data_IF_891532635291
#
_entry.id   IF_891532635291
#
_cell.length_a   1.000
_cell.length_b   1.000
_cell.length_c   1.000
_cell.angle_alpha   90.00
_cell.angle_beta   90.00
_cell.angle_gamma   90.00
#
_symmetry.space_group_name_H-M   'P 1'
#
loop_
_entity.id
_entity.type
_entity.pdbx_description
1 polymer ?
#
# COMPACT_ATOMS: atom_id res chain seq x y z
N UNK A 1 5.55 -1.90 8.14
CA UNK A 1 4.56 -1.40 8.16
C UNK A 1 3.84 -2.04 8.93
N UNK A 2 2.81 -1.65 10.13
CA UNK A 2 1.80 -2.25 10.29
C UNK A 2 0.69 -2.78 9.65
N UNK A 3 0.30 -3.78 10.00
CA UNK A 3 -0.76 -4.79 9.08
C UNK A 3 -2.14 -4.65 10.09
N UNK A 4 -2.24 -5.32 11.20
CA UNK A 4 -3.05 -5.42 11.59
C UNK A 4 -2.36 -5.65 13.74
N UNK A 5 -3.62 -6.17 14.61
CA UNK A 5 -2.98 -6.44 15.69
C UNK A 5 -2.06 -7.82 16.12
N UNK A 6 -0.54 -7.50 16.19
CA UNK A 6 0.16 -8.17 16.99
C UNK A 6 0.60 -8.74 14.70
N UNK A 7 0.40 -8.30 13.95
CA UNK A 7 0.85 -8.52 12.51
C UNK A 7 1.69 -6.97 11.85
N UNK A 8 2.87 -7.67 11.24
CA UNK A 8 3.63 -6.36 10.45
C UNK A 8 3.73 -6.78 8.84
N UNK A 9 3.52 -5.34 8.05
CA UNK A 9 4.34 -6.35 6.74
C UNK A 9 5.85 -5.55 6.51
N UNK A 10 6.95 -6.24 5.99
CA UNK A 10 8.17 -6.15 6.21
C UNK A 10 8.04 -5.94 4.43
N UNK A 11 8.61 -4.80 3.93
CA UNK A 11 8.47 -4.11 2.29
C UNK A 11 10.15 -3.55 2.02
N UNK A 12 10.63 -4.48 1.25
CA UNK A 12 12.35 -4.40 1.24
C UNK A 12 11.86 -4.69 -0.94
N UNK A 13 12.94 -3.50 -1.11
CA UNK A 13 13.63 -4.40 -2.44
C UNK A 13 14.77 -5.12 -2.62
N UNK A 14 15.03 -5.48 -1.21
CA UNK A 14 16.76 -6.07 -1.27
C UNK A 14 15.80 -7.75 -1.42
N UNK A 15 16.67 -8.53 -2.22
CA UNK A 15 16.25 -10.21 -2.44
C UNK A 15 16.25 -10.98 -2.07
N UNK A 16 17.10 -10.61 -0.73
CA UNK A 16 17.25 -11.62 0.79
C UNK A 16 16.74 -11.02 2.07
N UNK A 17 15.59 -10.20 2.21
CA UNK A 17 14.83 -9.94 3.07
C UNK A 17 14.41 -11.32 3.95
N UNK A 18 13.68 -11.78 3.01
CA UNK A 18 13.54 -13.12 4.18
C UNK A 18 14.58 -14.03 4.80
N UNK A 19 15.39 -13.96 4.05
CA UNK A 19 16.40 -14.67 4.65
C UNK A 19 17.12 -14.21 5.83
N UNK A 20 17.40 -12.70 5.95
CA UNK A 20 17.88 -11.72 7.15
C UNK A 20 16.67 -12.15 8.11
N UNK A 21 15.51 -12.25 8.01
CA UNK A 21 14.59 -12.16 8.76
C UNK A 21 14.14 -13.29 9.12
N UNK A 22 14.43 -14.34 8.66
CA UNK A 22 14.19 -15.66 9.43
C UNK A 22 15.53 -16.36 10.33
N UNK A 23 16.41 -15.73 9.71
CA UNK A 23 17.87 -16.04 10.49
C UNK A 23 17.77 -14.82 11.92
N UNK A 24 16.93 -14.00 12.27
CA UNK A 24 17.26 -12.87 13.37
C UNK A 24 16.28 -13.22 14.64
N UNK A 25 14.71 -13.77 13.47
CA UNK A 25 13.73 -14.05 14.64
C UNK A 25 13.58 -15.55 14.47
N UNK A 26 13.11 -15.35 16.23
CA UNK A 26 13.10 -16.89 16.62
C UNK A 26 11.06 -17.31 16.37
N UNK A 27 11.53 -19.06 15.80
CA UNK A 27 10.47 -19.25 15.40
C UNK A 27 9.10 -19.08 16.75
N UNK A 28 9.86 -19.52 18.06
CA UNK A 28 8.81 -19.41 19.23
C UNK A 28 7.99 -18.19 19.13
N UNK A 29 8.72 -16.92 19.00
CA UNK A 29 8.42 -15.40 18.80
C UNK A 29 7.22 -15.38 18.29
N UNK A 30 8.21 -15.35 16.71
CA UNK A 30 7.59 -14.51 15.46
C UNK A 30 7.27 -16.00 14.32
N UNK A 31 6.01 -15.59 13.03
CA UNK A 31 5.30 -16.79 12.42
C UNK A 31 6.12 -15.50 11.38
N UNK A 32 6.93 -15.89 10.05
CA UNK A 32 7.19 -15.35 9.16
C UNK A 32 6.48 -15.68 7.75
N UNK A 33 6.10 -15.60 6.94
CA UNK A 33 5.58 -15.63 5.78
C UNK A 33 5.87 -14.70 4.24
N UNK A 34 6.52 -15.44 3.64
CA UNK A 34 6.63 -14.96 2.31
C UNK A 34 5.69 -14.27 1.33
N UNK A 35 5.17 -13.07 1.22
CA UNK A 35 4.01 -12.55 0.49
C UNK A 35 4.60 -12.12 -0.99
N UNK A 36 5.91 -11.99 -1.29
CA UNK A 36 6.32 -11.25 -2.68
C UNK A 36 5.42 -11.72 -3.30
N UNK A 37 4.88 -12.59 -3.92
CA UNK A 37 4.19 -12.92 -5.17
C UNK A 37 2.68 -12.78 -4.97
N UNK A 38 2.32 -12.54 -3.91
CA UNK A 38 0.68 -12.43 -3.29
C UNK A 38 -0.01 -10.72 -3.68
N UNK A 39 1.03 -9.68 -3.77
CA UNK A 39 0.31 -8.58 -3.80
C UNK A 39 1.17 -8.22 -4.62
N UNK A 40 0.04 -6.92 -5.46
CA UNK A 40 0.31 -5.94 -5.91
C UNK A 40 0.27 -4.69 -5.51
N UNK A 41 1.41 -3.99 -5.75
CA UNK A 41 1.60 -2.55 -5.36
C UNK A 41 1.86 -1.51 -6.62
N UNK A 42 1.09 -0.32 -6.18
CA UNK A 42 0.72 0.65 -6.98
C UNK A 42 1.24 2.21 -5.94
N UNK A 43 2.19 2.63 -6.44
CA UNK A 43 2.79 4.02 -6.19
C UNK A 43 1.92 5.20 -6.74
N UNK A 44 1.48 6.20 -5.66
CA UNK A 44 0.67 7.76 -6.66
C UNK A 44 1.73 8.89 -5.66
N UNK A 45 2.25 9.41 -6.44
CA UNK A 45 2.94 10.92 -6.31
C UNK A 45 2.46 12.11 -6.39
N UNK A 46 1.93 13.23 -5.88
CA UNK A 46 1.21 14.28 -6.38
C UNK A 46 0.87 14.80 -5.37
N UNK A 47 0.46 15.79 -5.92
CA UNK A 47 -0.60 16.99 -4.75
C UNK A 47 -1.89 16.53 -4.62
N UNK A 48 -2.20 16.00 -5.71
CA UNK A 48 -3.94 15.62 -6.29
C UNK A 48 -4.01 13.87 -5.64
N UNK A 49 -3.40 13.72 -4.94
CA UNK A 49 -3.24 12.06 -4.91
C UNK A 49 -4.18 11.26 -3.29
N UNK A 50 -4.13 12.00 -2.77
CA UNK A 50 -5.43 12.24 -2.00
C UNK A 50 -6.66 12.78 -2.16
N UNK A 51 -6.91 13.73 -2.98
CA UNK A 51 -8.58 13.30 -3.69
C UNK A 51 -8.40 12.25 -4.67
N UNK A 52 -7.45 11.95 -5.38
CA UNK A 52 -8.05 10.62 -5.93
C UNK A 52 -8.51 9.35 -5.11
N UNK A 53 -7.86 9.16 -3.90
CA UNK A 53 -8.07 8.34 -3.03
C UNK A 53 -9.22 8.65 -2.28
N UNK A 54 -10.11 9.61 -2.21
CA UNK A 54 -10.93 10.23 -1.64
C UNK A 54 -12.27 9.65 -2.54
N UNK A 55 -12.03 9.71 -4.05
CA UNK A 55 -13.55 9.22 -4.62
C UNK A 55 -13.72 7.88 -4.62
N UNK A 56 -12.83 6.78 -3.90
CA UNK A 56 -13.26 5.60 -3.76
C UNK A 56 -12.75 4.62 -2.49
N UNK A 57 -12.37 5.49 -1.80
CA UNK A 57 -11.89 5.15 -0.19
C UNK A 57 -12.74 5.50 0.96
N UNK A 58 -13.52 5.39 1.79
CA UNK A 58 -14.10 6.27 2.86
C UNK A 58 -13.59 6.76 3.48
N UNK A 59 -11.96 6.18 4.00
CA UNK A 59 -10.88 6.21 4.80
C UNK A 59 -11.22 7.64 5.02
N UNK A 60 -10.88 9.14 5.82
CA UNK A 60 -10.37 10.41 6.26
C UNK A 60 -8.82 10.65 6.50
N UNK A 61 -8.63 10.80 5.36
CA UNK A 61 -6.70 10.92 4.68
C UNK A 61 -6.40 11.90 5.72
N UNK A 62 -6.91 12.84 6.32
CA UNK A 62 -7.09 13.78 6.92
C UNK A 62 -6.03 13.79 8.11
N UNK A 63 -6.40 12.43 8.91
CA UNK A 63 -6.00 11.70 10.07
C UNK A 63 -4.65 10.58 9.64
N UNK A 64 -4.32 10.21 8.58
CA UNK A 64 -3.30 9.56 7.71
C UNK A 64 -1.71 10.36 7.88
N UNK A 65 -0.77 10.27 8.82
CA UNK A 65 0.30 10.77 8.47
C UNK A 65 1.80 9.93 7.75
N UNK A 66 2.51 10.62 7.92
CA UNK A 66 3.84 9.91 7.33
C UNK A 66 4.33 8.73 7.89
N UNK A 67 4.77 7.76 7.55
CA UNK A 67 4.87 6.76 7.70
C UNK A 67 3.98 6.03 8.10
N UNK A 68 2.34 6.22 8.42
CA UNK A 68 1.50 5.29 9.13
C UNK A 68 0.91 4.87 7.62
N UNK A 69 0.40 3.32 8.06
CA UNK A 69 -0.86 2.81 6.92
C UNK A 69 -1.94 2.26 7.53
N UNK A 70 -3.21 2.39 6.64
CA UNK A 70 -4.21 2.07 6.94
C UNK A 70 -4.89 0.99 6.02
N UNK A 71 -5.92 0.01 6.28
CA UNK A 71 -6.40 -0.90 5.39
C UNK A 71 -7.75 -0.49 5.66
N UNK A 72 -8.18 -0.62 4.03
CA UNK A 72 -9.11 -0.16 3.85
C UNK A 72 -9.93 -0.58 2.71
N UNK A 73 -10.50 0.02 1.98
CA UNK A 73 -11.46 -0.49 0.29
C UNK A 73 -11.40 0.80 -0.74
N UNK A 74 -11.38 0.23 -1.65
CA UNK A 74 -10.97 1.06 -3.27
C UNK A 74 -11.72 0.82 -4.14
N UNK A 75 -12.99 1.56 -4.33
CA UNK A 75 -14.94 0.55 -4.91
C UNK A 75 -14.99 -0.67 -4.70
N UNK A 76 -14.69 -0.83 -3.68
CA UNK A 76 -15.05 -2.47 -3.03
C UNK A 76 -13.72 -3.13 -2.73
N UNK A 77 -12.73 -2.98 -3.40
CA UNK A 77 -11.30 -3.31 -3.47
C UNK A 77 -10.35 -3.48 -2.46
N UNK A 78 -10.82 -4.33 -1.35
CA UNK A 78 -9.63 -4.64 -0.27
C UNK A 78 -8.37 -4.13 -0.42
N UNK A 79 -7.61 -2.87 0.06
CA UNK A 79 -6.36 -2.54 -0.05
C UNK A 79 -5.40 -1.84 1.41
N UNK A 80 -4.31 -1.82 1.18
CA UNK A 80 -3.30 -1.17 2.15
C UNK A 80 -2.92 0.43 2.01
N UNK A 81 -2.94 1.09 2.26
CA UNK A 81 -2.22 2.33 1.78
C UNK A 81 -1.08 2.47 2.68
N UNK A 82 0.08 2.66 2.31
CA UNK A 82 1.15 3.12 3.34
C UNK A 82 1.40 4.59 2.66
N UNK A 83 1.33 5.54 3.71
CA UNK A 83 1.86 7.24 3.31
C UNK A 83 3.15 7.14 3.43
N UNK A 84 3.67 7.59 2.34
CA UNK A 84 5.58 7.45 2.36
C UNK A 84 6.29 9.32 2.24
N UNK A 85 4.76 9.93 2.13
CA UNK A 85 5.38 11.42 2.00
C UNK A 85 4.35 12.37 2.13
N UNK A 86 4.77 13.97 2.12
CA UNK A 86 3.95 14.79 2.51
C UNK A 86 3.85 15.71 1.39
N UNK A 87 4.67 16.47 0.62
CA UNK A 87 5.11 17.54 0.14
C UNK A 87 6.32 16.83 -1.56
N UNK A 88 5.60 16.48 -2.60
CA UNK A 88 4.31 16.31 -2.38
C UNK A 88 4.06 14.86 -1.74
N UNK A 89 2.41 15.01 -1.46
CA UNK A 89 1.90 13.40 -0.95
C UNK A 89 2.18 11.84 -2.05
N UNK A 90 2.96 11.42 -0.98
CA UNK A 90 3.31 10.09 -1.70
C UNK A 90 2.94 8.72 -1.24
N UNK A 91 2.28 7.86 -1.74
CA UNK A 91 1.52 6.84 -1.63
C UNK A 91 2.05 5.74 -1.93
N UNK A 92 1.90 4.47 -1.20
CA UNK A 92 1.75 3.01 -1.79
C UNK A 92 0.87 2.05 -1.62
N UNK A 93 0.14 1.19 -2.33
CA UNK A 93 -0.79 1.04 -2.16
C UNK A 93 -0.70 -0.80 -2.45
N UNK A 94 -1.01 -1.62 -1.68
CA UNK A 94 -1.05 -2.55 -1.90
C UNK A 94 -2.41 -3.56 -1.88
N UNK A 95 -2.52 -4.76 -2.67
CA UNK A 95 -3.87 -5.38 -2.82
C UNK A 95 -3.74 -7.13 -3.43
N UNK A 96 -4.27 -7.45 -3.05
CA UNK A 96 -4.08 -9.16 -3.59
C UNK A 96 -3.65 -8.82 -5.17
N UNK A 97 -3.21 -9.97 -5.84
CA UNK A 97 -2.51 -9.65 -7.08
C UNK A 97 -3.24 -10.17 -8.23
N UNK A 98 -4.39 -10.70 -7.66
CA UNK A 98 -5.86 -10.95 -8.69
C UNK A 98 -6.36 -9.61 -8.92
N UNK A 99 -6.70 -9.46 -7.88
CA UNK A 99 -7.24 -7.25 -7.76
C UNK A 99 -6.14 -6.48 -8.01
N UNK A 100 -5.37 -6.53 -8.70
CA UNK A 100 -3.96 -5.55 -9.31
C UNK A 100 -4.91 -4.47 -10.25
N UNK A 101 -4.56 -5.19 -11.35
CA UNK A 101 -5.40 -4.86 -12.58
C UNK A 101 -6.68 -3.68 -11.99
N UNK A 102 -7.31 -4.65 -11.54
CA UNK A 102 -9.02 -3.44 -11.43
C UNK A 102 -8.63 -2.19 -10.06
N UNK A 103 -7.75 -2.42 -9.52
CA UNK A 103 -7.29 -1.76 -8.64
C UNK A 103 -6.74 -0.56 -9.49
N UNK A 104 -5.55 -1.12 -10.26
CA UNK A 104 -5.06 0.17 -11.46
C UNK A 104 -6.01 1.03 -12.01
N UNK A 105 -7.00 0.14 -12.44
CA UNK A 105 -7.88 0.63 -13.62
C UNK A 105 -8.83 1.64 -12.45
N UNK A 106 -9.07 1.54 -11.21
CA UNK A 106 -10.31 2.23 -10.49
C UNK A 106 -9.39 3.69 -9.97
N UNK A 107 -7.80 3.48 -10.26
CA UNK A 107 -6.93 4.73 -9.39
C UNK A 107 -6.96 5.52 -11.11
N UNK A 108 -6.67 4.96 -12.30
CA UNK A 108 -5.92 5.74 -12.82
C UNK A 108 -7.62 6.62 -13.54
N UNK A 109 -8.41 5.91 -13.43
CA UNK A 109 -9.44 6.53 -14.11
C UNK A 109 -10.07 7.54 -13.30
N UNK A 110 -10.00 7.50 -11.69
CA UNK A 110 -10.17 8.42 -10.72
C UNK A 110 -9.46 9.32 -11.24
N UNK A 111 -7.88 9.05 -11.72
CA UNK A 111 -7.17 10.27 -11.78
C UNK A 111 -7.16 11.13 -13.20
N UNK A 112 -8.04 10.90 -14.07
CA UNK A 112 -8.01 11.41 -15.13
C UNK A 112 -8.65 12.95 -15.11
N UNK A 113 -9.39 13.28 -14.43
CA UNK A 113 -9.77 14.74 -13.50
C UNK A 113 -8.67 15.83 -13.78
N UNK A 114 -7.84 15.05 -12.88
CA UNK A 114 -5.95 15.59 -12.18
C UNK A 114 -5.29 15.64 -13.62
N UNK A 115 -5.18 14.66 -14.37
CA UNK A 115 -4.59 14.44 -15.19
C UNK A 115 -3.24 13.19 -14.61
N UNK A 116 -2.66 12.33 -15.53
CA UNK A 116 -1.71 11.74 -14.54
C UNK A 116 -0.50 10.81 -15.53
N UNK A 117 0.72 10.61 -15.26
CA UNK A 117 1.62 10.03 -15.96
C UNK A 117 1.71 8.88 -15.34
N UNK A 118 1.99 7.74 -16.03
CA UNK A 118 2.41 6.18 -15.84
C UNK A 118 3.98 6.46 -16.37
N UNK A 119 4.50 5.87 -15.52
CA UNK A 119 5.91 5.59 -15.48
C UNK A 119 6.36 4.13 -15.58
#
# INVERSE_FOLDING_TARGET
MWNGPKNWLLVSTKKDLIKNVSDNFKDTDFAVTDLSHSRAIIEIEGNDTIEVLKKGCPFNFNTLGKNNSINSTYNGIAFTVDKLGENPNKVRLFALRSFGESLYHSITDASLEFGFKSL
#
